data_IF_335510828367
#
_entry.id   IF_335510828367
#
_cell.length_a   1.000
_cell.length_b   1.000
_cell.length_c   1.000
_cell.angle_alpha   90.00
_cell.angle_beta   90.00
_cell.angle_gamma   90.00
#
_symmetry.space_group_name_H-M   'P 1'
#
loop_
_entity.id
_entity.type
_entity.pdbx_description
1 polymer ?
#
# COMPACT_ATOMS: atom_id res chain seq x y z
N UNK A 1 -25.87 26.65 -27.91
CA UNK A 1 -25.56 25.59 -27.11
C UNK A 1 -24.42 25.36 -27.35
N UNK A 2 -23.19 25.54 -26.33
CA UNK A 2 -22.22 25.11 -26.56
C UNK A 2 -22.14 23.21 -26.23
N UNK A 3 -21.36 22.33 -26.76
CA UNK A 3 -21.31 20.96 -27.00
C UNK A 3 -20.96 20.81 -25.56
N UNK A 4 -21.26 20.56 -24.42
CA UNK A 4 -20.24 19.66 -23.28
C UNK A 4 -19.49 18.64 -24.03
N UNK A 5 -17.96 19.03 -23.57
CA UNK A 5 -17.56 17.44 -23.72
C UNK A 5 -18.04 16.14 -23.47
N UNK A 6 -18.51 15.40 -24.15
CA UNK A 6 -19.10 14.04 -23.57
C UNK A 6 -18.22 13.42 -23.10
N UNK A 7 -18.52 12.73 -22.12
CA UNK A 7 -17.80 11.98 -21.24
C UNK A 7 -16.95 11.10 -22.03
N UNK A 8 -15.73 11.45 -22.54
CA UNK A 8 -14.94 10.11 -22.69
C UNK A 8 -14.81 9.65 -22.02
N UNK A 9 -15.39 8.35 -22.88
CA UNK A 9 -15.88 6.94 -22.53
C UNK A 9 -13.92 6.35 -21.80
N UNK A 10 -14.81 6.47 -20.48
CA UNK A 10 -12.92 5.88 -19.54
C UNK A 10 -12.89 4.58 -20.21
N UNK A 11 -11.53 4.74 -20.83
CA UNK A 11 -11.04 3.55 -21.11
C UNK A 11 -11.42 2.53 -20.05
N UNK A 12 -11.92 0.96 -20.24
CA UNK A 12 -11.66 -0.04 -18.83
C UNK A 12 -10.27 0.06 -18.22
N UNK A 13 -10.00 0.00 -17.40
CA UNK A 13 -8.76 -0.27 -16.54
C UNK A 13 -8.18 -1.55 -16.89
N UNK A 14 -6.49 -1.46 -16.90
CA UNK A 14 -5.64 -3.22 -17.47
C UNK A 14 -6.32 -3.81 -16.23
N UNK A 15 -6.66 -4.66 -16.65
CA UNK A 15 -6.69 -6.30 -15.20
C UNK A 15 -5.28 -6.54 -15.04
N UNK A 16 -4.27 -6.77 -16.16
CA UNK A 16 -3.01 -7.16 -15.51
C UNK A 16 -2.42 -6.56 -17.37
N UNK A 17 -0.63 -6.30 -16.99
CA UNK A 17 0.08 -6.10 -18.14
C UNK A 17 -0.68 -4.87 -19.24
N UNK A 18 -0.81 -5.60 -20.32
CA UNK A 18 -1.67 -4.42 -21.73
C UNK A 18 -2.97 -5.06 -21.18
N UNK A 19 -3.22 -6.51 -21.08
CA UNK A 19 -4.84 -6.69 -20.66
C UNK A 19 -5.78 -5.71 -20.18
N UNK A 20 -7.06 -4.97 -21.22
CA UNK A 20 -8.18 -4.47 -20.39
C UNK A 20 -9.36 -5.42 -19.88
N UNK A 21 -9.85 -4.99 -18.53
CA UNK A 21 -10.41 -5.63 -17.64
C UNK A 21 -11.39 -5.02 -18.45
N UNK A 22 -12.68 -6.30 -18.44
CA UNK A 22 -14.29 -6.14 -18.76
C UNK A 22 -14.77 -5.42 -17.70
N UNK A 23 -16.19 -4.74 -17.62
CA UNK A 23 -17.00 -4.42 -16.60
C UNK A 23 -16.95 -5.69 -15.64
N UNK A 24 -17.41 -6.55 -15.92
CA UNK A 24 -17.70 -7.37 -15.06
C UNK A 24 -16.87 -8.05 -14.05
N UNK A 25 -15.55 -8.13 -14.97
CA UNK A 25 -14.00 -8.69 -13.52
C UNK A 25 -13.60 -7.43 -12.78
N UNK A 26 -13.76 -6.58 -13.48
CA UNK A 26 -13.73 -4.90 -12.41
C UNK A 26 -14.80 -5.06 -11.10
N UNK A 27 -15.85 -5.53 -11.40
CA UNK A 27 -16.99 -5.97 -10.41
C UNK A 27 -16.80 -6.31 -9.31
N UNK A 28 -16.25 -8.04 -10.41
CA UNK A 28 -15.71 -9.18 -9.24
C UNK A 28 -14.93 -9.04 -8.48
N UNK A 29 -13.58 -8.18 -9.04
CA UNK A 29 -12.16 -8.00 -7.76
C UNK A 29 -12.55 -7.03 -7.07
N UNK A 30 -13.90 -6.01 -7.64
CA UNK A 30 -13.79 -4.62 -6.59
C UNK A 30 -14.74 -5.40 -5.46
N UNK A 31 -16.16 -6.08 -5.71
CA UNK A 31 -16.94 -7.17 -4.96
C UNK A 31 -15.93 -7.82 -3.77
N UNK A 32 -15.27 -8.67 -4.40
CA UNK A 32 -14.94 -9.62 -3.79
C UNK A 32 -13.93 -9.51 -2.23
N UNK A 33 -13.30 -8.10 -2.85
CA UNK A 33 -11.79 -7.10 -2.20
C UNK A 33 -13.11 -6.62 -0.98
N UNK A 34 -14.21 -5.96 -1.14
CA UNK A 34 -15.03 -5.39 -0.76
C UNK A 34 -15.72 -6.03 0.78
N UNK A 35 -16.26 -7.39 0.13
CA UNK A 35 -16.37 -8.30 0.91
C UNK A 35 -15.56 -8.85 1.54
N UNK A 36 -14.28 -9.47 1.58
CA UNK A 36 -13.47 -9.78 2.77
C UNK A 36 -13.68 -8.82 3.85
N UNK A 37 -12.96 -7.44 2.84
CA UNK A 37 -12.60 -6.58 3.78
C UNK A 37 -13.88 -6.28 4.95
N UNK A 38 -14.75 -6.32 4.62
CA UNK A 38 -16.15 -5.67 5.13
C UNK A 38 -16.80 -6.66 5.95
N UNK A 39 -16.23 -7.89 6.37
CA UNK A 39 -16.35 -8.88 7.42
C UNK A 39 -15.77 -8.32 8.56
N UNK A 40 -16.59 -7.72 9.24
CA UNK A 40 -16.47 -7.20 10.75
C UNK A 40 -16.33 -7.85 12.40
N UNK A 41 -17.03 -9.24 11.79
CA UNK A 41 -16.77 -10.83 12.42
C UNK A 41 -14.93 -10.96 12.84
N UNK A 42 -14.51 -10.58 11.86
CA UNK A 42 -13.51 -10.97 11.93
C UNK A 42 -12.13 -9.74 12.21
N UNK A 43 -11.42 -9.94 12.96
CA UNK A 43 -10.54 -9.07 13.44
C UNK A 43 -9.78 -8.25 12.46
N UNK A 44 -9.48 -7.17 12.49
CA UNK A 44 -8.91 -5.83 11.85
C UNK A 44 -7.44 -7.24 11.11
N UNK A 45 -6.46 -7.44 11.96
CA UNK A 45 -5.33 -7.71 11.61
C UNK A 45 -5.42 -9.08 10.75
N UNK A 46 -6.30 -9.80 10.92
CA UNK A 46 -6.83 -10.81 10.02
C UNK A 46 -7.05 -10.66 8.71
N UNK A 47 -8.24 -9.66 8.42
CA UNK A 47 -8.69 -8.97 7.46
C UNK A 47 -7.39 -7.98 6.57
N UNK A 48 -6.33 -7.77 7.46
CA UNK A 48 -5.52 -7.18 6.51
C UNK A 48 -4.37 -8.17 6.48
N UNK A 49 -4.00 -9.56 6.67
CA UNK A 49 -3.79 -10.40 6.27
C UNK A 49 -3.99 -11.41 4.72
N UNK A 50 -4.92 -11.82 5.07
CA UNK A 50 -6.24 -12.24 4.34
C UNK A 50 -6.24 -10.72 2.93
N UNK A 51 -5.96 -9.73 3.69
CA UNK A 51 -6.15 -8.72 1.65
C UNK A 51 -4.75 -8.83 1.18
N UNK A 52 -3.94 -8.80 2.47
CA UNK A 52 -2.31 -9.04 1.27
C UNK A 52 -2.02 -10.23 0.96
N UNK A 53 -2.48 -10.96 1.03
CA UNK A 53 -2.81 -12.45 0.88
C UNK A 53 -4.12 -12.59 -0.32
N UNK A 54 -4.61 -11.96 -0.70
CA UNK A 54 -5.77 -11.36 -1.79
C UNK A 54 -4.53 -10.63 -2.58
N UNK A 55 -3.96 -9.77 -2.30
CA UNK A 55 -3.39 -8.59 -3.11
C UNK A 55 -2.48 -10.06 -3.91
N UNK A 56 -2.09 -10.79 -3.44
CA UNK A 56 -0.72 -11.22 -4.39
C UNK A 56 -1.12 -12.38 -4.64
N UNK A 57 -2.20 -13.19 -4.66
CA UNK A 57 -3.04 -13.96 -5.60
C UNK A 57 -3.31 -13.27 -6.60
N UNK A 58 -4.38 -12.21 -6.96
CA UNK A 58 -4.66 -11.52 -7.94
C UNK A 58 -3.43 -10.47 -8.65
N UNK A 59 -2.06 -10.98 -8.00
CA UNK A 59 -0.67 -10.25 -8.67
C UNK A 59 -0.25 -11.32 -9.61
N UNK A 60 -0.36 -12.62 -8.93
CA UNK A 60 0.46 -13.96 -9.25
C UNK A 60 -0.75 -14.80 -10.62
N UNK A 61 -2.30 -14.02 -10.43
CA UNK A 61 -3.04 -14.71 -11.71
C UNK A 61 -2.45 -14.76 -13.39
N UNK A 62 -2.79 -16.06 -13.78
CA UNK A 62 -2.64 -16.15 -15.12
C UNK A 62 -3.78 -15.49 -15.49
N UNK A 63 -4.23 -14.33 -16.38
CA UNK A 63 -5.41 -13.43 -16.41
C UNK A 63 -5.62 -13.77 -18.26
N UNK A 64 -4.36 -14.07 -18.70
CA UNK A 64 -4.66 -14.42 -20.20
C UNK A 64 -5.91 -16.36 -19.67
N UNK A 65 -5.68 -16.70 -19.23
CA UNK A 65 -5.71 -18.01 -19.14
C UNK A 65 -7.49 -17.93 -17.69
N UNK A 66 -7.73 -17.18 -17.22
CA UNK A 66 -8.71 -16.82 -16.31
C UNK A 66 -9.16 -15.47 -16.70
N UNK A 67 -10.53 -15.59 -17.30
CA UNK A 67 -11.06 -14.38 -18.03
C UNK A 67 -12.35 -14.55 -17.38
N UNK A 68 -13.17 -13.32 -17.38
CA UNK A 68 -15.05 -13.22 -17.58
C UNK A 68 -15.30 -14.16 -16.00
N UNK A 69 -16.43 -15.21 -16.56
CA UNK A 69 -17.01 -15.63 -15.76
C UNK A 69 -15.88 -16.50 -14.06
N UNK A 70 -14.34 -16.47 -15.51
CA UNK A 70 -13.64 -17.49 -14.19
C UNK A 70 -12.96 -16.38 -13.69
N UNK A 71 -12.60 -15.04 -13.42
CA UNK A 71 -12.68 -14.30 -12.57
C UNK A 71 -13.28 -14.45 -11.50
N UNK A 72 -14.72 -14.55 -11.61
CA UNK A 72 -15.48 -14.47 -10.50
C UNK A 72 -15.81 -15.47 -9.75
N UNK A 73 -15.22 -16.62 -10.81
CA UNK A 73 -15.49 -17.95 -9.56
C UNK A 73 -14.06 -18.04 -8.67
N UNK A 74 -12.82 -17.62 -9.40
CA UNK A 74 -11.16 -17.41 -8.89
C UNK A 74 -11.21 -16.60 -7.67
N UNK A 75 -12.04 -15.30 -7.52
CA UNK A 75 -12.31 -14.13 -6.30
C UNK A 75 -13.68 -14.92 -5.41
N UNK A 76 -14.28 -15.65 -6.18
CA UNK A 76 -15.63 -16.53 -4.79
C UNK A 76 -15.06 -17.00 -4.16
N UNK A 77 -13.94 -17.81 -4.81
CA UNK A 77 -13.15 -18.93 -4.18
C UNK A 77 -12.04 -18.69 -3.26
N UNK A 78 -11.30 -17.58 -3.76
CA UNK A 78 -10.54 -17.11 -2.92
C UNK A 78 -11.01 -16.49 -1.44
N UNK A 79 -12.14 -15.82 -1.75
CA UNK A 79 -12.76 -15.13 -0.51
C UNK A 79 -13.22 -15.91 0.54
N UNK A 80 -14.24 -17.16 -0.20
CA UNK A 80 -14.82 -18.33 0.77
C UNK A 80 -13.77 -18.71 1.72
N UNK A 81 -12.32 -19.16 1.33
CA UNK A 81 -11.99 -20.18 1.78
C UNK A 81 -10.63 -19.21 2.36
N UNK A 82 -10.76 -17.79 2.51
CA UNK A 82 -9.56 -17.22 3.27
C UNK A 82 -10.20 -17.56 4.95
N UNK A 83 -10.55 -17.57 5.83
CA UNK A 83 -10.60 -17.80 6.64
C UNK A 83 -10.41 -18.83 7.11
N UNK A 84 -10.24 -19.89 6.68
CA UNK A 84 -9.96 -21.13 7.35
C UNK A 84 -8.61 -21.43 6.58
N UNK A 85 -7.94 -21.21 5.39
CA UNK A 85 -7.05 -21.09 4.87
C UNK A 85 -6.19 -20.27 5.66
N UNK A 86 -5.98 -19.06 6.00
CA UNK A 86 -5.26 -18.39 6.93
C UNK A 86 -4.35 -19.08 8.48
N UNK A 87 -5.84 -19.84 8.67
CA UNK A 87 -5.11 -20.70 9.65
C UNK A 87 -3.86 -21.77 9.49
N UNK A 88 -4.04 -22.39 8.40
CA UNK A 88 -3.26 -23.29 8.15
C UNK A 88 -1.82 -22.87 7.22
N UNK A 89 -2.05 -21.46 6.74
CA UNK A 89 -0.71 -20.61 5.97
C UNK A 89 0.14 -19.98 6.88
N UNK A 90 0.59 -20.41 7.81
CA UNK A 90 1.91 -19.50 8.72
C UNK A 90 3.00 -18.15 7.67
N UNK A 91 3.00 -17.40 8.12
CA UNK A 91 3.60 -15.95 8.01
C UNK A 91 5.18 -16.05 8.57
N UNK A 92 5.67 -16.19 7.85
CA UNK A 92 7.06 -15.89 8.80
C UNK A 92 7.47 -14.70 8.56
N UNK A 93 8.68 -14.29 9.51
CA UNK A 93 9.20 -13.14 9.59
C UNK A 93 9.55 -12.06 8.04
N UNK A 94 9.56 -10.80 7.94
CA UNK A 94 10.21 -10.22 6.48
C UNK A 94 11.56 -10.80 7.07
N UNK A 95 12.17 -11.21 5.67
CA UNK A 95 13.36 -10.99 5.36
C UNK A 95 14.09 -9.36 5.47
N UNK A 96 15.39 -9.81 5.36
CA UNK A 96 16.24 -8.33 5.32
C UNK A 96 15.96 -7.30 4.24
N UNK A 97 15.98 -8.11 3.25
CA UNK A 97 15.60 -7.72 1.60
C UNK A 97 14.26 -7.24 1.68
N UNK A 98 13.26 -7.75 1.96
CA UNK A 98 12.04 -7.50 2.45
C UNK A 98 11.36 -5.86 3.27
N UNK A 99 12.02 -5.83 4.27
CA UNK A 99 12.78 -4.65 5.32
C UNK A 99 13.10 -3.68 4.53
N UNK A 100 13.65 -3.99 3.81
CA UNK A 100 14.78 -2.54 2.96
C UNK A 100 13.73 -2.43 2.36
N UNK A 101 12.97 -3.33 1.46
CA UNK A 101 12.45 -2.69 0.45
C UNK A 101 10.80 -1.96 0.97
N UNK A 102 10.66 -2.59 2.28
CA UNK A 102 9.39 -1.14 3.03
C UNK A 102 10.06 -0.15 3.00
N UNK A 103 11.46 0.15 3.92
CA UNK A 103 12.02 0.97 4.28
C UNK A 103 12.18 1.84 2.94
N UNK A 104 12.41 1.61 1.71
CA UNK A 104 12.62 2.42 0.19
C UNK A 104 11.64 3.23 0.12
N UNK A 105 10.18 1.90 0.33
CA UNK A 105 8.62 2.27 0.00
C UNK A 105 8.45 3.61 0.91
N UNK A 106 8.40 3.38 1.83
CA UNK A 106 8.11 4.64 3.20
C UNK A 106 8.67 5.57 2.51
N UNK A 107 10.14 5.38 2.46
CA UNK A 107 10.71 7.27 2.16
C UNK A 107 10.41 7.73 0.93
N UNK A 108 10.22 6.80 -0.43
CA UNK A 108 9.45 7.35 -1.39
C UNK A 108 7.73 7.80 -1.19
N UNK A 109 7.37 7.45 -0.20
CA UNK A 109 5.70 8.41 0.24
C UNK A 109 5.63 9.49 1.15
N UNK A 110 7.03 9.86 1.81
CA UNK A 110 7.13 10.93 2.51
C UNK A 110 8.43 11.87 2.42
N UNK A 111 9.11 11.61 0.94
CA UNK A 111 9.82 12.55 0.24
C UNK A 111 9.26 13.02 -0.02
N UNK A 112 8.94 14.57 0.03
CA UNK A 112 8.39 15.33 -0.92
C UNK A 112 9.18 16.41 -1.13
N UNK A 113 9.85 16.50 -2.96
CA UNK A 113 10.33 17.56 -3.37
C UNK A 113 9.56 18.84 -3.70
N UNK A 114 8.40 19.12 -2.71
CA UNK A 114 7.82 19.90 -3.40
C UNK A 114 6.87 21.04 -2.58
N UNK A 115 7.18 20.37 -1.03
CA UNK A 115 6.39 21.80 0.06
C UNK A 115 7.58 22.56 0.53
N UNK A 116 9.08 22.42 0.03
CA UNK A 116 9.82 23.58 -0.10
C UNK A 116 9.61 24.57 -1.37
N UNK A 117 8.92 25.13 -1.04
CA UNK A 117 8.61 26.86 -2.04
C UNK A 117 9.25 27.35 -3.00
N UNK A 118 10.67 25.88 -3.58
CA UNK A 118 11.54 26.36 -4.13
C UNK A 118 10.95 25.89 -5.79
N UNK A 119 10.66 26.45 -6.56
CA UNK A 119 10.52 26.21 -7.95
C UNK A 119 11.49 25.54 -8.70
N UNK A 120 12.45 26.01 -8.14
CA UNK A 120 13.90 25.31 -8.64
C UNK A 120 13.74 24.12 -9.48
N UNK A 121 14.37 23.97 -10.59
CA UNK A 121 15.02 22.11 -10.80
C UNK A 121 15.95 21.62 -9.72
N UNK A 122 15.71 20.24 -9.27
CA UNK A 122 16.56 20.17 -8.38
C UNK A 122 17.76 20.02 -8.78
N UNK A 123 19.17 20.77 -7.80
CA UNK A 123 20.15 20.85 -8.46
C UNK A 123 20.83 19.34 -8.67
N UNK A 124 21.70 19.17 -9.25
CA UNK A 124 22.75 17.77 -8.89
C UNK A 124 22.90 17.38 -7.13
N UNK A 125 23.22 18.21 -6.46
CA UNK A 125 23.83 18.14 -5.13
C UNK A 125 22.70 17.76 -4.41
N UNK A 126 21.42 18.48 -4.69
CA UNK A 126 19.98 17.86 -3.90
C UNK A 126 19.87 16.47 -4.55
N UNK A 127 19.93 16.28 -5.61
CA UNK A 127 19.42 14.52 -6.20
C UNK A 127 20.55 13.65 -5.51
N UNK A 128 22.09 13.94 -5.17
CA UNK A 128 22.81 13.14 -4.53
C UNK A 128 22.70 13.06 -3.07
N UNK A 129 22.04 14.35 -2.35
CA UNK A 129 21.86 14.17 -1.22
C UNK A 129 20.07 13.44 -0.61
N UNK A 130 19.24 13.41 -1.55
CA UNK A 130 18.16 12.98 -1.67
C UNK A 130 18.46 11.00 -2.15
N UNK A 131 19.44 10.87 -3.00
CA UNK A 131 19.81 9.35 -2.76
C UNK A 131 20.88 9.10 -1.78
N UNK A 132 21.96 9.86 -1.16
CA UNK A 132 22.19 9.34 0.16
C UNK A 132 21.24 9.03 1.63
N UNK A 133 20.19 10.19 1.18
CA UNK A 133 19.40 10.09 2.04
C UNK A 133 18.22 8.66 2.27
N UNK A 134 17.91 8.04 1.19
CA UNK A 134 17.39 7.07 0.71
C UNK A 134 18.10 6.27 1.45
N UNK A 135 19.40 5.90 1.17
CA UNK A 135 20.24 4.67 0.87
C UNK A 135 20.69 4.35 2.55
N UNK A 136 20.32 5.71 3.42
CA UNK A 136 20.85 5.38 4.96
C UNK A 136 19.59 4.97 5.30
N UNK A 137 18.32 5.31 5.13
CA UNK A 137 16.52 4.47 5.35
C UNK A 137 16.76 3.59 4.97
N UNK A 138 17.39 2.84 3.59
CA UNK A 138 17.16 1.39 3.20
C UNK A 138 17.99 0.57 3.87
N UNK A 139 18.92 1.04 4.81
CA UNK A 139 20.18 0.25 5.98
C UNK A 139 19.06 0.11 6.91
N UNK A 140 18.26 1.47 7.45
CA UNK A 140 17.76 1.22 8.68
C UNK A 140 17.86 0.93 10.01
N UNK A 141 19.41 2.06 10.19
CA UNK A 141 20.19 1.90 11.33
C UNK A 141 20.88 2.72 11.48
N UNK A 142 20.85 3.62 13.13
CA UNK A 142 20.98 4.80 12.94
C UNK A 142 20.32 5.84 12.53
N UNK A 143 20.50 7.40 12.92
CA UNK A 143 19.70 8.42 12.79
C UNK A 143 18.40 7.82 11.51
N UNK A 144 17.42 8.27 12.06
CA UNK A 144 16.87 8.53 10.48
C UNK A 144 16.90 9.78 10.10
N UNK A 145 17.19 9.57 8.92
CA UNK A 145 17.57 11.24 7.72
C UNK A 145 16.10 12.19 8.14
N UNK A 146 16.29 13.23 8.23
CA UNK A 146 15.14 14.49 7.95
C UNK A 146 13.94 14.42 7.25
N UNK A 147 13.05 14.07 7.69
CA UNK A 147 11.63 13.70 6.93
C UNK A 147 11.23 15.03 6.35
N UNK A 148 9.77 14.85 5.80
CA UNK A 148 8.83 16.59 5.13
C UNK A 148 8.46 16.94 6.45
N UNK A 149 8.80 18.30 6.49
CA UNK A 149 8.07 18.98 7.43
C UNK A 149 6.86 18.73 8.15
N UNK A 150 6.85 19.24 9.80
CA UNK A 150 6.04 18.80 10.00
C UNK A 150 5.29 17.44 10.75
N UNK A 151 6.28 16.47 10.53
CA UNK A 151 5.69 15.13 11.19
C UNK A 151 6.95 14.86 12.27
N UNK A 152 6.49 14.49 13.16
CA UNK A 152 7.12 13.68 14.69
C UNK A 152 7.68 12.26 14.38
N UNK A 153 9.20 12.00 14.05
CA UNK A 153 9.36 10.90 13.79
C UNK A 153 10.98 10.95 15.07
N UNK A 154 10.96 9.55 15.57
CA UNK A 154 11.85 9.55 16.34
C UNK A 154 13.58 9.89 15.53
N UNK A 155 13.98 9.90 16.45
CA UNK A 155 15.88 10.11 16.59
C UNK A 155 16.64 8.77 15.60
N UNK A 156 15.99 8.02 15.72
CA UNK A 156 16.73 6.57 15.42
C UNK A 156 15.58 5.47 14.60
N UNK A 157 16.33 4.60 13.99
CA UNK A 157 15.31 3.42 13.74
C UNK A 157 15.16 1.96 14.68
N UNK A 158 16.18 1.95 15.92
CA UNK A 158 15.71 1.23 16.51
C UNK A 158 14.30 1.68 17.73
N UNK A 159 14.27 3.21 17.91
CA UNK A 159 13.07 3.58 18.33
C UNK A 159 11.54 3.31 17.72
N UNK A 160 11.47 2.95 16.28
CA UNK A 160 10.21 2.24 15.40
C UNK A 160 10.35 1.26 15.97
N UNK A 161 11.20 0.19 15.92
CA UNK A 161 11.69 -1.31 15.66
C UNK A 161 11.34 -1.18 17.04
N UNK A 162 11.26 -0.77 17.83
CA UNK A 162 10.86 -0.72 19.54
C UNK A 162 9.12 -0.52 19.53
N UNK A 163 8.52 -0.18 18.95
CA UNK A 163 7.27 -0.01 18.81
C UNK A 163 6.78 -0.83 18.73
N UNK A 164 5.34 -1.25 19.62
CA UNK A 164 4.49 -2.49 19.23
C UNK A 164 3.91 -2.27 17.75
N UNK A 165 2.90 -3.66 17.60
CA UNK A 165 2.54 -3.54 16.04
C UNK A 165 0.92 -2.29 16.69
N UNK A 166 0.43 -1.78 15.17
CA UNK A 166 -0.71 -1.16 15.29
C UNK A 166 -1.94 -1.84 16.18
N UNK A 167 -2.42 -1.53 16.95
CA UNK A 167 -3.62 -2.24 17.21
C UNK A 167 -4.52 -2.29 16.69
N UNK A 168 -5.49 -3.47 16.40
CA UNK A 168 -6.75 -3.60 15.68
C UNK A 168 -8.02 -3.31 16.03
N UNK A 169 -8.05 -2.04 17.17
CA UNK A 169 -9.23 -2.02 17.70
C UNK A 169 -10.27 -1.52 16.90
N UNK A 170 -11.12 -1.33 16.96
CA UNK A 170 -12.38 -0.60 16.33
C UNK A 170 -12.42 0.53 15.73
N UNK A 171 -11.61 1.45 16.39
CA UNK A 171 -11.54 2.68 16.22
C UNK A 171 -10.50 2.61 14.47
N UNK A 172 -9.32 2.27 14.99
CA UNK A 172 -8.42 1.65 14.31
C UNK A 172 -8.71 0.99 12.64
N UNK A 173 -10.00 -0.10 13.05
CA UNK A 173 -10.27 -0.90 12.54
C UNK A 173 -11.11 -0.13 10.97
N UNK A 174 -12.05 0.51 11.89
CA UNK A 174 -13.48 1.75 10.88
C UNK A 174 -12.12 2.61 10.36
N UNK A 175 -11.23 3.51 10.41
CA UNK A 175 -10.68 3.97 9.75
C UNK A 175 -9.85 3.74 8.77
N UNK A 176 -8.60 2.25 9.09
CA UNK A 176 -8.19 1.68 8.12
C UNK A 176 -9.48 0.37 6.75
N UNK A 177 -10.33 0.20 7.60
CA UNK A 177 -11.09 -0.55 6.60
C UNK A 177 -11.61 0.46 5.71
N UNK A 178 -12.44 1.40 5.94
CA UNK A 178 -12.89 2.29 5.05
C UNK A 178 -12.21 3.26 4.22
N UNK A 179 -10.70 3.49 4.25
CA UNK A 179 -10.04 4.26 3.40
C UNK A 179 -9.69 2.71 2.51
N UNK A 180 -9.37 1.89 2.99
CA UNK A 180 -9.16 0.75 1.64
C UNK A 180 -10.18 0.18 0.92
N UNK A 181 -11.82 0.54 1.32
CA UNK A 181 -12.84 -0.03 0.95
C UNK A 181 -13.13 1.46 -0.21
N UNK A 182 -13.26 2.53 0.38
CA UNK A 182 -13.15 3.57 -0.65
C UNK A 182 -12.27 3.85 -1.60
N UNK A 183 -10.90 3.28 -1.48
CA UNK A 183 -9.94 3.38 -2.72
C UNK A 183 -9.99 2.62 -3.41
N UNK A 184 -10.77 1.14 -2.89
CA UNK A 184 -10.90 0.48 -4.04
C UNK A 184 -12.21 0.08 -4.76
N UNK A 185 -13.13 0.74 -3.86
CA UNK A 185 -14.68 1.36 -4.76
C UNK A 185 -14.68 2.41 -5.57
N UNK A 186 -13.85 3.33 -5.41
CA UNK A 186 -13.61 4.28 -6.01
C UNK A 186 -12.54 4.68 -7.14
N UNK A 187 -12.07 3.08 -7.66
CA UNK A 187 -11.06 2.77 -7.96
C UNK A 187 -9.76 3.33 -8.59
N UNK A 188 -9.37 3.79 -7.48
CA UNK A 188 -8.71 4.89 -7.06
C UNK A 188 -6.96 4.19 -6.80
N UNK A 189 -7.58 2.50 -6.76
CA UNK A 189 -5.86 1.55 -6.80
C UNK A 189 -5.13 1.05 -7.67
N UNK A 190 -5.70 1.68 -8.89
CA UNK A 190 -5.64 1.59 -10.71
C UNK A 190 -6.09 2.55 -11.93
N UNK A 191 -5.12 2.40 -12.52
CA UNK A 191 -5.94 2.94 -13.60
C UNK A 191 -5.13 4.47 -13.65
N UNK A 192 -5.87 5.35 -14.17
CA UNK A 192 -5.60 6.93 -13.60
C UNK A 192 -5.73 7.20 -12.62
N UNK A 193 -6.40 6.72 -11.74
CA UNK A 193 -6.30 7.00 -10.18
C UNK A 193 -5.12 6.29 -9.82
N UNK A 194 -4.30 5.62 -9.99
CA UNK A 194 -3.06 5.14 -9.31
C UNK A 194 -1.82 5.06 -10.67
N UNK A 195 -1.49 6.16 -10.99
CA UNK A 195 -0.26 6.12 -11.99
C UNK A 195 -0.58 5.00 -13.50
N UNK A 196 -1.79 5.02 -13.86
CA UNK A 196 -1.56 3.69 -15.00
C UNK A 196 -1.66 2.71 -14.58
N UNK A 197 -1.73 2.22 -13.48
CA UNK A 197 -1.42 0.95 -13.17
C UNK A 197 -2.66 -0.04 -13.84
N UNK A 198 -2.50 -1.25 -13.76
CA UNK A 198 -2.93 -2.63 -13.47
C UNK A 198 -4.10 -2.25 -12.10
N UNK A 199 -5.09 -3.26 -12.07
CA UNK A 199 -6.20 -3.64 -11.18
C UNK A 199 -5.12 -4.55 -10.50
N UNK A 200 -4.22 -5.78 -11.35
CA UNK A 200 -3.70 -6.58 -10.79
C UNK A 200 -2.10 -5.91 -9.71
N UNK A 201 -1.55 -5.35 -10.35
CA UNK A 201 -0.25 -4.47 -9.91
C UNK A 201 -0.57 -3.04 -8.74
N UNK A 202 -1.98 -2.58 -8.95
CA UNK A 202 -2.64 -1.48 -7.66
C UNK A 202 -3.20 -2.15 -6.88
N UNK A 203 -3.41 -3.26 -6.59
CA UNK A 203 -3.93 -4.13 -5.05
C UNK A 203 -2.68 -4.29 -4.71
N UNK A 204 -1.50 -4.79 -5.52
CA UNK A 204 -0.41 -5.41 -4.87
C UNK A 204 0.24 -3.96 -4.22
N UNK A 205 -0.05 -2.57 -5.01
CA UNK A 205 0.62 -1.40 -4.42
C UNK A 205 -0.19 -0.70 -3.23
N UNK A 206 -1.38 -1.58 -3.23
CA UNK A 206 -2.11 -0.53 -2.01
C UNK A 206 -1.74 -1.85 -0.96
N UNK A 207 -1.43 -2.83 -0.85
CA UNK A 207 -1.03 -3.93 0.00
C UNK A 207 0.31 -3.58 0.62
N UNK A 208 1.00 -3.07 -0.37
CA UNK A 208 2.29 -2.52 0.33
C UNK A 208 2.20 -0.98 1.04
N UNK A 209 1.23 -0.17 0.34
CA UNK A 209 0.89 0.89 1.20
C UNK A 209 0.09 0.84 2.77
N UNK A 210 -0.46 -0.50 2.54
CA UNK A 210 -1.46 -0.57 3.99
C UNK A 210 -0.27 -1.13 4.72
N UNK A 211 1.25 -1.92 4.60
CA UNK A 211 2.64 -1.70 5.21
C UNK A 211 3.05 -0.79 5.86
N UNK A 212 3.21 0.30 4.67
CA UNK A 212 4.01 1.67 5.08
C UNK A 212 3.27 2.58 6.02
N UNK A 213 1.82 2.44 6.01
CA UNK A 213 0.89 2.90 6.90
C UNK A 213 1.02 2.54 8.56
N UNK A 214 0.94 1.11 8.32
CA UNK A 214 1.80 0.56 9.73
C UNK A 214 3.14 1.02 9.95
N UNK A 215 3.99 0.98 9.34
CA UNK A 215 5.16 1.55 9.42
C UNK A 215 5.25 2.88 9.99
N UNK A 216 4.76 3.93 9.64
CA UNK A 216 4.52 5.12 9.54
C UNK A 216 4.23 5.50 11.12
N UNK A 217 2.90 4.98 11.30
CA UNK A 217 1.61 4.66 12.64
C UNK A 217 2.82 4.75 13.82
N UNK A 218 3.45 3.54 13.78
CA UNK A 218 4.65 3.48 14.80
C UNK A 218 5.76 4.54 14.68
N UNK A 219 6.51 4.90 13.71
CA UNK A 219 7.25 5.90 13.63
C UNK A 219 6.64 7.08 13.91
N UNK A 220 5.29 7.66 13.82
CA UNK A 220 4.72 8.66 14.71
C UNK A 220 4.57 8.47 15.50
N UNK A 221 4.21 7.34 16.73
CA UNK A 221 3.81 7.34 17.77
C UNK A 221 5.26 7.21 18.61
N UNK A 222 6.32 6.51 18.49
CA UNK A 222 7.68 6.93 18.63
C UNK A 222 7.98 8.44 18.52
N UNK A 223 7.97 9.01 18.04
CA UNK A 223 8.40 10.42 17.31
C UNK A 223 7.46 11.47 18.11
N UNK A 224 6.22 10.96 18.93
CA UNK A 224 5.77 12.14 19.53
C UNK A 224 5.76 11.50 21.41
N UNK A 225 6.66 10.40 21.51
CA UNK A 225 6.91 9.95 22.50
C UNK A 225 5.78 8.89 23.27
N UNK A 226 5.43 8.64 22.40
CA UNK A 226 4.17 7.48 22.94
C UNK A 226 4.20 6.09 22.95
N UNK A 227 3.87 5.65 24.29
CA UNK A 227 4.30 4.08 24.76
C UNK A 227 3.36 3.42 23.67
N UNK A 228 3.05 3.31 22.82
CA UNK A 228 1.94 2.53 21.71
C UNK A 228 1.28 3.12 21.03
N UNK A 229 0.82 2.92 20.02
CA UNK A 229 0.50 3.52 18.70
C UNK A 229 -1.21 3.64 18.90
N UNK A 230 -1.47 4.97 18.45
CA UNK A 230 -2.31 5.79 18.73
C UNK A 230 -3.62 5.40 17.39
N UNK A 231 -4.76 5.61 17.91
CA UNK A 231 -5.57 6.57 16.51
C UNK A 231 -5.67 7.49 15.58
N UNK A 232 -4.62 8.90 16.76
CA UNK A 232 -4.29 9.61 16.07
C UNK A 232 -2.70 9.41 15.46
N UNK A 233 -1.86 8.48 15.50
CA UNK A 233 -0.85 7.98 14.59
C UNK A 233 -1.18 7.29 13.34
N UNK A 234 -2.39 6.24 13.48
CA UNK A 234 -2.56 6.08 12.15
C UNK A 234 -3.10 7.04 11.26
N UNK A 235 -4.07 7.84 11.85
CA UNK A 235 -4.61 9.03 11.18
C UNK A 235 -3.40 9.57 10.51
N UNK A 236 -2.68 9.75 10.99
CA UNK A 236 -1.50 10.81 10.29
C UNK A 236 -1.05 9.87 9.45
N UNK A 237 -0.45 8.92 9.23
CA UNK A 237 0.48 7.61 8.74
C UNK A 237 -0.29 7.85 7.23
N UNK A 238 -2.29 7.11 7.47
CA UNK A 238 -2.72 7.16 6.59
C UNK A 238 -2.70 8.36 5.43
N UNK A 239 -3.25 9.36 6.44
CA UNK A 239 -3.13 11.26 5.27
C UNK A 239 -2.19 11.16 4.89
N UNK A 240 -1.29 11.13 4.94
CA UNK A 240 0.41 11.14 4.55
C UNK A 240 0.21 10.13 2.86
N UNK A 241 -0.03 8.96 3.50
CA UNK A 241 0.05 8.05 2.06
C UNK A 241 -1.04 7.95 1.15
N UNK A 242 -2.23 8.54 1.54
CA UNK A 242 -3.42 9.21 0.73
C UNK A 242 -2.94 10.47 -0.20
N UNK A 243 -2.67 11.19 0.68
CA UNK A 243 -1.70 12.42 0.00
C UNK A 243 -0.58 12.32 -1.21
N UNK A 244 -0.05 11.01 -0.52
CA UNK A 244 1.39 11.00 -2.18
C UNK A 244 0.39 10.24 -3.08
N UNK A 245 -0.92 9.54 -2.53
CA UNK A 245 -1.30 8.84 -4.01
C UNK A 245 -2.09 9.87 -4.83
N UNK A 246 -1.69 9.28 -6.32
CA UNK A 246 -2.48 10.65 -7.55
C UNK A 246 -0.93 11.54 -7.47
N UNK A 247 0.00 11.96 -6.56
CA UNK A 247 0.82 13.26 -6.48
C UNK A 247 2.39 12.78 -6.72
N UNK A 248 2.66 11.76 -6.01
CA UNK A 248 3.76 11.39 -6.06
C UNK A 248 4.42 10.52 -6.97
N UNK A 249 4.28 11.30 -8.55
CA UNK A 249 4.61 10.53 -9.52
C UNK A 249 5.86 9.02 -9.92
N UNK A 250 6.62 9.44 -9.00
CA UNK A 250 7.71 8.44 -8.96
C UNK A 250 7.13 7.28 -8.64
N UNK A 251 6.10 7.08 -7.70
CA UNK A 251 4.90 5.75 -7.41
C UNK A 251 4.95 4.97 -9.05
N UNK A 252 4.55 5.95 -9.61
CA UNK A 252 3.71 5.16 -11.02
C UNK A 252 5.79 4.54 -12.00
N UNK A 253 6.85 4.52 -11.34
CA UNK A 253 8.29 4.46 -11.72
C UNK A 253 8.36 2.80 -12.27
N UNK A 254 9.29 2.63 -13.36
CA UNK A 254 9.67 1.09 -13.15
C UNK A 254 10.11 0.81 -12.06
N UNK A 255 10.79 1.51 -10.98
CA UNK A 255 11.29 1.16 -9.70
C UNK A 255 10.19 0.57 -8.56
N UNK A 256 9.27 1.32 -8.59
CA UNK A 256 8.06 1.03 -7.70
C UNK A 256 7.51 -0.42 -8.00
N UNK A 257 7.37 -0.79 -9.65
CA UNK A 257 7.34 -1.83 -9.91
C UNK A 257 8.06 -3.06 -9.78
N UNK A 258 9.23 -2.73 -10.24
CA UNK A 258 10.38 -4.16 -9.47
C UNK A 258 10.41 -4.17 -8.21
N UNK A 259 10.08 -3.01 -7.50
CA UNK A 259 10.10 -3.32 -5.94
C UNK A 259 8.96 -4.52 -5.72
N UNK A 260 7.57 -4.29 -6.27
CA UNK A 260 6.62 -5.24 -5.78
C UNK A 260 6.50 -6.54 -6.55
N UNK A 261 7.31 -6.29 -7.61
CA UNK A 261 7.31 -8.15 -8.19
C UNK A 261 8.30 -8.59 -7.50
N UNK A 262 9.43 -7.89 -6.53
CA UNK A 262 10.59 -8.33 -5.71
C UNK A 262 9.97 -9.16 -4.40
N UNK A 263 8.72 -7.92 -4.05
CA UNK A 263 7.59 -8.45 -3.17
C UNK A 263 6.48 -9.57 -2.89
N UNK A 264 6.45 -9.35 -4.30
CA UNK A 264 4.97 -10.52 -4.72
C UNK A 264 5.45 -11.88 -4.79
N UNK A 265 6.86 -12.21 -4.98
CA UNK A 265 7.45 -13.54 -5.03
C UNK A 265 7.35 -14.31 -3.99
N UNK A 266 7.57 -13.64 -2.65
CA UNK A 266 7.52 -15.15 -1.46
C UNK A 266 7.42 -14.24 -0.49
N UNK A 267 5.69 -14.46 -1.07
CA UNK A 267 4.67 -13.90 0.53
C UNK A 267 5.11 -12.35 0.72
N UNK A 268 6.26 -11.63 0.31
CA UNK A 268 6.86 -10.47 1.08
C UNK A 268 5.80 -9.52 1.42
N UNK A 269 4.68 -9.23 0.53
CA UNK A 269 3.30 -8.50 1.10
C UNK A 269 2.83 -8.98 2.16
N UNK A 270 2.45 -10.13 2.25
CA UNK A 270 1.77 -10.88 3.71
C UNK A 270 2.86 -10.49 5.08
N UNK A 271 4.07 -10.71 4.86
CA UNK A 271 5.04 -10.58 5.67
C UNK A 271 5.02 -9.11 6.26
N UNK A 272 5.06 -8.48 5.86
CA UNK A 272 5.24 -7.06 5.52
C UNK A 272 4.04 -6.11 6.48
N UNK A 273 3.04 -6.65 5.97
CA UNK A 273 1.62 -6.46 6.69
C UNK A 273 1.28 -7.22 7.99
N UNK A 274 1.91 -8.28 8.51
CA UNK A 274 2.05 -9.15 9.36
C UNK A 274 2.82 -8.97 10.63
N UNK A 275 3.97 -7.99 10.14
CA UNK A 275 5.29 -7.33 10.52
C UNK A 275 4.84 -6.14 11.18
N UNK A 276 3.56 -5.00 10.77
CA UNK A 276 3.25 -3.98 11.54
C UNK A 276 1.96 -3.70 11.98
N UNK A 277 1.08 -4.99 11.29
CA UNK A 277 -0.65 -4.71 12.29
C UNK A 277 -0.57 -6.05 13.33
#
# INVERSE_FOLDING_TARGET
MREVPESIAVAPPLLAGDLRAEPAEVNALTAGIDRWLGRDEVPLTIRLDGFAWLAQGIGAASFSEVRGERITELVGLLVSALPDELLHLPVDPPGRGQRKQLRQAVFARIEDPRFTDDESRPTLGAKLDQWRRSRRFARGRGSIPGLARGWAIPDDFESVEAMPKVPGNEAVADLVVRWLRSTIRGGRAWGSGYYGWSIADGVQALALNLACVGWLSRAHAAGVGEAVVTFDSVGEALGRIDRASGRAVWLGSMGERLRLRYLATDDGLRRLVRSNW
#
